data_IF_990116581434
#
_entry.id   IF_990116581434
#
_cell.length_a   1.000
_cell.length_b   1.000
_cell.length_c   1.000
_cell.angle_alpha   90.00
_cell.angle_beta   90.00
_cell.angle_gamma   90.00
#
_symmetry.space_group_name_H-M   'P 1'
#
loop_
_entity.id
_entity.type
_entity.pdbx_description
1 polymer ?
#
# COMPACT_ATOMS: atom_id res chain seq x y z
N UNK A 1 42.45 -13.87 -3.28
CA UNK A 1 41.01 -13.51 -2.77
C UNK A 1 41.19 -12.00 -2.28
N UNK A 2 42.41 -11.32 -3.23
CA UNK A 2 42.56 -10.03 -2.92
C UNK A 2 42.33 -9.08 -3.74
N UNK A 3 41.92 -8.97 -5.33
CA UNK A 3 41.69 -7.91 -5.93
C UNK A 3 40.21 -7.79 -5.76
N UNK A 4 38.98 -8.38 -5.84
CA UNK A 4 37.50 -8.57 -5.35
C UNK A 4 37.32 -7.46 -4.18
N UNK A 5 38.50 -7.37 -3.16
CA UNK A 5 38.40 -7.02 -1.66
C UNK A 5 38.78 -5.26 -2.34
N UNK A 6 39.82 -5.24 -2.70
CA UNK A 6 40.13 -3.87 -3.13
C UNK A 6 39.08 -3.02 -4.04
N UNK A 7 38.96 -3.76 -4.83
CA UNK A 7 37.95 -2.58 -5.97
C UNK A 7 36.73 -2.80 -5.03
N UNK A 8 36.16 -3.46 -3.91
CA UNK A 8 34.87 -2.86 -2.70
C UNK A 8 35.23 -1.82 -2.43
N UNK A 9 36.56 -1.47 -1.66
CA UNK A 9 36.87 -0.56 -1.12
C UNK A 9 37.17 0.70 -2.05
N UNK A 10 37.52 0.26 -2.94
CA UNK A 10 37.68 2.15 -3.98
C UNK A 10 36.25 2.14 -4.66
N UNK A 11 35.15 1.69 -5.07
CA UNK A 11 33.90 1.97 -4.86
C UNK A 11 33.22 2.31 -3.90
N UNK A 12 33.31 1.87 -2.52
CA UNK A 12 33.02 2.39 -1.37
C UNK A 12 33.81 3.99 -1.16
N UNK A 13 35.12 3.88 -1.35
CA UNK A 13 35.43 5.15 -0.91
C UNK A 13 34.31 6.64 -2.24
N UNK A 14 35.15 6.02 -3.42
CA UNK A 14 34.03 6.71 -4.07
C UNK A 14 32.92 7.14 -3.85
N UNK A 15 32.10 6.49 -3.58
CA UNK A 15 30.56 6.64 -3.27
C UNK A 15 30.26 7.44 -1.96
N UNK A 16 31.48 7.30 -1.20
CA UNK A 16 31.57 8.62 0.01
C UNK A 16 32.03 10.03 -0.24
N UNK A 17 32.82 10.27 -1.31
CA UNK A 17 33.49 11.24 -1.70
C UNK A 17 32.18 12.18 -2.68
N UNK A 18 31.28 11.36 -3.18
CA UNK A 18 30.27 11.51 -4.18
C UNK A 18 29.25 12.22 -2.88
N UNK A 19 28.69 11.27 -2.08
CA UNK A 19 28.29 11.72 -0.94
C UNK A 19 28.21 13.08 -0.26
N UNK A 20 29.96 13.53 -0.44
CA UNK A 20 30.12 14.76 0.66
C UNK A 20 30.00 15.85 -0.34
N UNK A 21 30.31 15.52 -1.30
CA UNK A 21 29.77 16.51 -2.91
C UNK A 21 28.66 17.16 -2.56
N UNK A 22 27.74 15.69 -2.59
CA UNK A 22 26.16 16.21 -2.64
C UNK A 22 25.84 17.37 -1.87
N UNK A 23 25.97 16.63 -0.31
CA UNK A 23 25.54 17.41 0.95
C UNK A 23 26.32 18.57 0.66
N UNK A 24 27.42 19.17 0.32
CA UNK A 24 28.12 20.45 0.28
C UNK A 24 27.49 21.33 -0.89
N UNK A 25 26.59 20.67 -1.56
CA UNK A 25 25.61 21.33 -2.82
C UNK A 25 24.83 21.59 -2.16
N UNK A 26 24.03 20.81 -1.52
CA UNK A 26 22.87 21.36 -0.74
C UNK A 26 22.97 22.47 0.35
N UNK A 27 23.66 22.40 0.83
CA UNK A 27 24.69 23.53 1.87
C UNK A 27 24.67 24.59 1.61
N UNK A 28 25.00 24.73 -0.03
CA UNK A 28 25.21 25.84 -0.63
C UNK A 28 23.74 26.73 -1.63
N UNK A 29 23.05 25.80 -1.32
CA UNK A 29 21.49 26.37 -1.58
C UNK A 29 20.94 27.91 -0.61
N UNK A 30 21.01 28.90 -0.97
CA UNK A 30 20.73 29.85 -0.42
C UNK A 30 19.04 29.72 -0.02
N UNK A 31 19.21 29.30 1.34
CA UNK A 31 17.70 29.54 1.63
C UNK A 31 17.38 30.81 1.53
N UNK A 32 16.00 31.27 0.42
CA UNK A 32 15.40 31.89 0.68
C UNK A 32 14.08 31.85 1.67
N UNK A 33 14.29 32.42 2.84
CA UNK A 33 12.83 32.54 3.89
C UNK A 33 11.94 33.66 3.44
N UNK A 34 11.19 32.97 2.73
CA UNK A 34 9.56 32.77 2.12
C UNK A 34 8.62 32.66 3.12
N UNK A 35 8.49 33.35 4.07
CA UNK A 35 7.13 33.52 5.19
C UNK A 35 5.80 32.96 4.41
N UNK A 36 5.36 32.11 5.33
CA UNK A 36 3.75 31.48 5.38
C UNK A 36 2.92 31.53 4.15
N UNK A 37 3.02 31.12 3.42
CA UNK A 37 1.80 30.11 2.41
C UNK A 37 2.65 28.88 1.95
N UNK A 38 1.79 27.96 2.46
CA UNK A 38 1.74 26.44 1.99
C UNK A 38 1.66 27.03 -0.03
N UNK A 39 2.50 26.86 -0.77
CA UNK A 39 2.55 26.71 -2.02
C UNK A 39 2.63 25.10 -2.07
N UNK A 40 1.41 24.56 -2.08
CA UNK A 40 2.12 22.92 -2.99
C UNK A 40 2.39 23.04 -3.73
N UNK A 41 3.62 23.19 -4.12
CA UNK A 41 4.36 22.96 -5.75
C UNK A 41 3.72 21.91 -6.14
N UNK A 42 3.18 21.98 -6.95
CA UNK A 42 2.34 21.34 -8.25
C UNK A 42 3.60 20.67 -9.32
N UNK A 43 3.93 19.92 -8.60
CA UNK A 43 5.69 19.55 -9.57
C UNK A 43 4.41 19.04 -11.09
N UNK A 44 5.00 20.18 -11.95
CA UNK A 44 4.42 19.69 -13.11
C UNK A 44 5.08 18.82 -13.91
N UNK A 45 4.39 17.12 -14.12
CA UNK A 45 4.53 15.87 -14.38
C UNK A 45 4.90 16.42 -16.49
N UNK A 46 5.88 15.71 -16.88
CA UNK A 46 5.98 15.53 -18.34
C UNK A 46 4.52 14.91 -19.14
N UNK A 47 4.64 14.82 -20.08
CA UNK A 47 3.12 14.32 -20.28
C UNK A 47 3.96 12.49 -20.52
N UNK A 48 4.83 12.52 -21.08
CA UNK A 48 5.38 11.17 -20.72
C UNK A 48 5.10 10.82 -19.55
N UNK A 49 5.44 11.45 -18.50
CA UNK A 49 5.42 10.48 -17.12
C UNK A 49 3.69 10.64 -16.64
N UNK A 50 2.96 11.61 -16.96
CA UNK A 50 1.68 11.44 -17.16
C UNK A 50 0.91 10.43 -17.63
N UNK A 51 1.42 9.68 -19.19
CA UNK A 51 0.98 8.43 -19.60
C UNK A 51 1.45 7.19 -19.10
N UNK A 52 2.61 7.24 -18.58
CA UNK A 52 3.13 5.97 -17.57
C UNK A 52 1.93 5.84 -16.33
N UNK A 53 1.77 6.70 -15.58
CA UNK A 53 0.81 7.37 -14.25
C UNK A 53 -0.09 6.55 -14.95
N UNK A 54 -0.73 6.99 -15.79
CA UNK A 54 -2.29 6.79 -16.16
C UNK A 54 -2.04 5.02 -16.48
N UNK A 55 -1.32 4.00 -16.99
CA UNK A 55 -1.18 2.88 -17.34
C UNK A 55 -1.56 2.31 -15.55
N UNK A 56 0.06 2.45 -15.06
CA UNK A 56 -0.22 2.19 -13.28
C UNK A 56 -1.65 2.16 -13.07
N UNK A 57 -1.87 2.82 -12.50
CA UNK A 57 -3.32 3.45 -12.67
C UNK A 57 -4.29 2.38 -13.10
N UNK A 58 -4.42 2.54 -14.31
CA UNK A 58 -5.59 1.41 -14.87
C UNK A 58 -4.80 -0.11 -14.91
N UNK A 59 -3.76 -0.57 -14.86
CA UNK A 59 -3.25 -1.83 -14.67
C UNK A 59 -3.96 -2.31 -12.88
N UNK A 60 -3.68 -1.12 -11.85
CA UNK A 60 -4.14 -1.64 -10.59
C UNK A 60 -6.09 -1.71 -10.38
N UNK A 61 -6.32 -1.36 -11.02
CA UNK A 61 -7.83 -0.72 -11.40
C UNK A 61 -8.15 -2.18 -12.21
N UNK A 62 -7.79 -2.45 -13.28
CA UNK A 62 -7.95 -4.09 -13.65
C UNK A 62 -7.86 -5.40 -12.38
N UNK A 63 -5.67 -5.34 -11.78
CA UNK A 63 -5.52 -6.33 -11.05
C UNK A 63 -6.26 -6.51 -10.34
N UNK A 64 -6.85 -5.59 -9.40
CA UNK A 64 -7.41 -5.67 -8.00
C UNK A 64 -8.86 -7.12 -8.78
N UNK A 65 -9.35 -6.41 -9.65
CA UNK A 65 -10.61 -7.32 -9.78
C UNK A 65 -10.61 -8.55 -10.15
N UNK A 66 -9.52 -8.53 -11.15
CA UNK A 66 -9.57 -10.33 -11.91
C UNK A 66 -8.77 -11.10 -10.48
N UNK A 67 -8.26 -10.48 -9.37
CA UNK A 67 -7.65 -11.14 -7.93
C UNK A 67 -8.89 -11.79 -7.03
N UNK A 68 -9.74 -10.55 -6.89
CA UNK A 68 -10.61 -10.97 -5.96
C UNK A 68 -11.91 -11.11 -6.68
N UNK A 69 -12.13 -10.98 -8.41
CA UNK A 69 -13.57 -11.49 -8.17
C UNK A 69 -13.89 -12.82 -8.48
N UNK A 70 -14.51 -13.42 -7.26
CA UNK A 70 -15.59 -14.58 -7.90
C UNK A 70 -16.24 -14.90 -8.86
N UNK A 71 -16.83 -13.72 -9.67
CA UNK A 71 -18.06 -13.89 -10.39
C UNK A 71 -18.67 -13.02 -10.21
N UNK A 72 -18.99 -12.41 -8.97
CA UNK A 72 -19.87 -11.27 -8.26
C UNK A 72 -20.37 -10.29 -8.34
N UNK A 73 -19.47 -9.05 -9.38
CA UNK A 73 -19.62 -7.92 -9.31
C UNK A 73 -19.40 -7.24 -8.44
N UNK A 74 -18.74 -7.36 -6.96
CA UNK A 74 -18.97 -7.29 -6.02
C UNK A 74 -17.64 -6.09 -5.35
N UNK A 75 -16.75 -6.31 -6.31
CA UNK A 75 -15.69 -5.54 -5.89
C UNK A 75 -15.37 -4.07 -6.33
N UNK A 76 -15.61 -3.50 -5.13
CA UNK A 76 -15.60 -1.78 -5.45
C UNK A 76 -14.45 -1.63 -4.75
N UNK A 77 -14.12 -0.21 -4.95
CA UNK A 77 -12.83 0.05 -4.27
C UNK A 77 -12.88 0.15 -3.02
N UNK A 78 -14.03 0.07 -2.09
CA UNK A 78 -13.89 0.62 -1.01
C UNK A 78 -13.65 -0.92 -0.13
N UNK A 79 -14.11 -1.84 -1.22
CA UNK A 79 -13.73 -3.47 -0.83
C UNK A 79 -12.21 -3.77 -0.51
N UNK A 80 -12.12 -2.86 -2.25
CA UNK A 80 -10.38 -3.42 -2.06
C UNK A 80 -9.15 -2.61 -1.03
N UNK A 81 -10.00 -1.01 -0.80
CA UNK A 81 -9.44 -0.40 0.41
C UNK A 81 -9.40 -1.74 2.09
N UNK A 82 -10.20 -1.74 2.21
CA UNK A 82 -10.76 -2.49 3.31
C UNK A 82 -9.87 -3.51 3.41
N UNK A 83 -9.57 -4.71 1.96
CA UNK A 83 -8.77 -5.96 2.31
C UNK A 83 -7.41 -5.07 2.09
N UNK A 84 -6.60 -4.62 1.67
CA UNK A 84 -5.40 -4.16 2.18
C UNK A 84 -5.31 -3.61 3.34
N UNK A 85 -6.26 -2.78 4.08
CA UNK A 85 -5.86 -2.77 5.68
C UNK A 85 -5.98 -4.21 6.69
N UNK A 86 -6.73 -5.06 6.52
CA UNK A 86 -7.09 -6.44 6.72
C UNK A 86 -5.57 -6.85 6.39
N UNK A 87 -5.26 -6.96 4.99
CA UNK A 87 -3.51 -7.88 4.74
C UNK A 87 -2.52 -6.70 5.55
N UNK A 88 -2.39 -5.63 5.64
CA UNK A 88 -1.33 -4.97 6.54
C UNK A 88 -1.22 -5.39 7.92
N UNK A 89 -2.88 -5.65 8.89
CA UNK A 89 -2.71 -6.22 10.20
C UNK A 89 -2.40 -7.61 10.11
N UNK A 90 -2.60 -8.67 8.84
CA UNK A 90 -2.11 -9.46 9.07
C UNK A 90 -1.05 -10.00 9.26
N UNK A 91 -0.30 -9.32 8.50
CA UNK A 91 1.10 -9.35 8.01
C UNK A 91 1.61 -8.45 9.59
N UNK A 92 1.24 -8.00 9.83
CA UNK A 92 2.13 -7.41 11.23
C UNK A 92 1.52 -7.92 12.69
N UNK A 93 0.79 -9.58 12.28
CA UNK A 93 0.19 -10.22 13.55
C UNK A 93 -0.82 -8.97 14.54
N UNK A 94 -1.33 -8.25 13.72
CA UNK A 94 -2.46 -7.32 14.70
C UNK A 94 -4.13 -7.80 14.20
N UNK A 95 -4.54 -7.93 15.43
CA UNK A 95 -6.12 -8.26 15.62
C UNK A 95 -6.83 -6.89 15.30
N UNK A 96 -7.86 -6.93 14.63
CA UNK A 96 -8.68 -5.41 13.99
C UNK A 96 -10.22 -6.18 13.63
N UNK A 97 -10.76 -5.32 14.15
CA UNK A 97 -11.98 -5.73 14.50
C UNK A 97 -12.65 -5.07 13.42
N UNK A 98 -14.05 -6.01 12.90
CA UNK A 98 -14.94 -5.44 11.93
C UNK A 98 -15.85 -4.09 11.51
N UNK A 99 -15.45 -3.51 12.94
CA UNK A 99 -16.44 -1.68 13.18
C UNK A 99 -14.88 -1.04 12.72
N UNK A 100 -13.39 -1.58 13.46
CA UNK A 100 -13.03 -0.75 12.51
C UNK A 100 -12.37 -0.56 10.66
N UNK A 101 -12.39 -2.14 10.39
CA UNK A 101 -12.58 -1.64 8.93
C UNK A 101 -13.42 -0.81 8.08
N UNK A 102 -14.66 -2.03 9.20
CA UNK A 102 -15.59 -0.82 8.70
C UNK A 102 -15.89 0.86 8.32
N UNK A 103 -15.33 1.11 9.54
CA UNK A 103 -14.78 2.82 9.57
C UNK A 103 -13.66 3.51 8.44
N UNK A 104 -12.74 3.02 8.25
CA UNK A 104 -11.74 3.07 7.61
C UNK A 104 -12.16 3.08 6.08
N UNK A 105 -13.42 2.18 5.59
CA UNK A 105 -13.57 1.84 4.32
C UNK A 105 -13.98 3.51 3.57
N UNK A 106 -14.06 4.15 4.18
CA UNK A 106 -14.79 5.42 3.53
C UNK A 106 -16.35 5.60 3.35
N UNK A 107 -16.97 4.47 3.69
CA UNK A 107 -18.24 4.45 2.86
C UNK A 107 -19.47 4.06 4.19
N UNK A 108 -20.46 4.28 4.24
CA UNK A 108 -21.29 4.11 5.61
C UNK A 108 -21.42 2.97 5.83
N UNK A 109 -21.45 2.46 6.80
CA UNK A 109 -20.59 1.54 8.03
C UNK A 109 -21.96 0.34 8.08
N UNK A 110 -23.21 0.12 7.57
CA UNK A 110 -23.92 -0.67 6.98
C UNK A 110 -23.50 -0.95 5.89
N UNK A 111 -23.20 -0.60 4.74
CA UNK A 111 -22.36 -0.79 3.64
C UNK A 111 -21.44 -1.84 3.80
N UNK A 112 -19.88 -1.05 4.65
CA UNK A 112 -19.10 -1.77 4.86
C UNK A 112 -19.37 -3.27 5.18
N UNK A 113 -20.37 -3.24 6.79
CA UNK A 113 -20.55 -4.42 7.36
C UNK A 113 -20.73 -5.78 6.22
N UNK A 114 -22.32 -4.93 5.35
CA UNK A 114 -22.63 -6.06 4.42
C UNK A 114 -21.46 -6.36 3.30
N UNK A 115 -20.97 -5.53 2.92
CA UNK A 115 -19.16 -6.35 2.27
C UNK A 115 -18.43 -6.92 3.05
N UNK A 116 -18.04 -6.78 3.91
CA UNK A 116 -17.33 -7.70 4.58
C UNK A 116 -18.35 -9.25 5.10
N UNK A 117 -19.47 -8.96 5.21
CA UNK A 117 -20.22 -10.45 5.43
C UNK A 117 -20.21 -10.90 4.15
N UNK A 118 -20.21 -10.41 3.26
CA UNK A 118 -20.23 -11.07 1.61
C UNK A 118 -18.48 -11.81 2.02
N UNK A 119 -17.67 -10.92 1.74
CA UNK A 119 -16.40 -11.11 1.49
C UNK A 119 -15.86 -12.59 2.94
N UNK A 120 -16.86 -12.71 3.66
CA UNK A 120 -16.91 -14.06 4.33
C UNK A 120 -17.46 -15.14 4.23
N UNK A 121 -18.85 -14.74 3.70
CA UNK A 121 -19.74 -16.01 2.85
C UNK A 121 -18.51 -16.74 1.71
N UNK A 122 -18.18 -15.36 0.94
CA UNK A 122 -17.45 -15.90 0.00
C UNK A 122 -16.21 -16.54 0.32
N UNK A 123 -15.31 -16.78 1.43
CA UNK A 123 -14.12 -17.78 2.19
C UNK A 123 -13.23 -16.61 1.83
N UNK A 124 -13.07 -15.30 1.66
CA UNK A 124 -12.01 -14.36 1.41
C UNK A 124 -11.90 -14.01 2.93
N UNK A 125 -12.24 -13.70 3.89
CA UNK A 125 -12.45 -13.09 5.06
C UNK A 125 -12.61 -14.19 6.19
N UNK A 126 -12.05 -14.44 7.34
CA UNK A 126 -12.62 -15.07 8.47
C UNK A 126 -12.56 -14.33 9.80
N UNK A 127 -14.20 -14.25 10.39
CA UNK A 127 -14.40 -13.93 11.19
C UNK A 127 -14.77 -14.54 12.44
N UNK A 128 -13.94 -14.00 13.56
CA UNK A 128 -13.64 -14.35 14.34
C UNK A 128 -14.21 -14.02 15.92
N UNK A 129 -15.24 -14.25 16.81
CA UNK A 129 -15.74 -13.57 18.06
C UNK A 129 -14.66 -13.40 19.13
N UNK A 130 -15.01 -11.91 19.74
CA UNK A 130 -13.93 -11.45 20.92
C UNK A 130 -14.27 -12.47 21.87
N UNK A 131 -12.94 -13.10 22.52
CA UNK A 131 -13.51 -13.57 23.57
C UNK A 131 -13.82 -12.58 24.98
N UNK A 132 -13.48 -11.63 25.13
CA UNK A 132 -13.77 -10.76 25.98
C UNK A 132 -15.22 -10.07 25.89
N UNK A 133 -15.35 -9.88 25.02
CA UNK A 133 -16.84 -8.97 24.38
C UNK A 133 -17.72 -9.47 23.44
N UNK A 134 -18.52 -10.34 23.68
CA UNK A 134 -19.40 -10.80 22.22
C UNK A 134 -20.00 -10.13 21.56
N UNK A 135 -19.87 -9.07 21.42
CA UNK A 135 -20.06 -7.60 20.62
C UNK A 135 -19.51 -7.94 19.85
N UNK A 136 -18.56 -7.75 19.81
CA UNK A 136 -17.41 -7.34 18.28
C UNK A 136 -16.70 -9.18 18.25
N UNK A 137 -16.27 -8.00 16.92
CA UNK A 137 -15.62 -9.75 16.25
C UNK A 137 -14.96 -9.09 15.51
N UNK A 138 -13.28 -9.66 15.51
CA UNK A 138 -11.87 -9.50 15.21
C UNK A 138 -12.14 -10.04 13.35
N UNK A 139 -12.12 -9.68 12.29
CA UNK A 139 -11.14 -10.16 10.94
C UNK A 139 -10.24 -10.55 10.70
N UNK A 140 -10.40 -11.38 9.75
CA UNK A 140 -8.90 -11.63 9.38
C UNK A 140 -9.08 -12.14 8.01
N UNK A 141 -7.52 -12.64 7.30
CA UNK A 141 -7.98 -12.47 6.18
C UNK A 141 -7.90 -14.14 5.52
N UNK A 142 -8.25 -14.91 4.73
CA UNK A 142 -7.77 -16.28 4.72
C UNK A 142 -6.60 -16.50 3.94
N UNK A 143 -5.70 -17.56 3.84
CA UNK A 143 -4.68 -17.99 3.10
C UNK A 143 -4.44 -17.71 1.36
N UNK A 144 -5.12 -18.26 1.07
CA UNK A 144 -5.83 -17.88 -0.35
C UNK A 144 -5.56 -16.47 -0.60
N UNK A 145 -6.90 -15.96 0.03
CA UNK A 145 -7.16 -14.28 -0.38
C UNK A 145 -5.47 -13.59 -0.11
N UNK A 146 -4.86 -13.82 0.78
CA UNK A 146 -3.29 -13.39 1.37
C UNK A 146 -2.59 -13.28 0.26
N UNK A 147 -2.58 -14.84 -0.31
CA UNK A 147 -1.55 -15.32 -1.68
C UNK A 147 -2.06 -14.43 -2.73
N UNK A 148 -3.29 -14.23 -3.04
CA UNK A 148 -3.93 -13.56 -4.36
C UNK A 148 -3.53 -12.10 -4.64
N UNK A 149 -3.42 -11.41 -3.05
CA UNK A 149 -3.32 -10.14 -2.95
C UNK A 149 -1.55 -9.92 -2.79
N UNK A 150 -1.07 -10.68 -2.33
CA UNK A 150 0.58 -10.52 -2.34
C UNK A 150 0.93 -10.73 -3.91
N UNK A 151 0.14 -11.76 -4.92
CA UNK A 151 0.81 -12.12 -6.24
C UNK A 151 0.26 -10.62 -6.95
N UNK A 152 -0.87 -9.61 -6.85
CA UNK A 152 -0.94 -8.22 -6.94
C UNK A 152 0.41 -7.30 -6.93
N UNK A 153 0.21 -7.36 -5.64
CA UNK A 153 1.58 -6.35 -5.17
C UNK A 153 2.90 -6.62 -6.07
N UNK A 154 3.29 -7.88 -6.17
CA UNK A 154 4.54 -8.33 -6.61
C UNK A 154 4.48 -8.06 -8.50
N UNK A 155 3.35 -8.43 -8.32
CA UNK A 155 3.19 -7.74 -10.17
C UNK A 155 2.76 -6.69 -10.27
N UNK A 156 3.05 -5.55 -9.32
CA UNK A 156 2.40 -4.08 -9.75
C UNK A 156 3.80 -3.54 -10.79
N UNK A 157 3.70 -3.27 -12.01
CA UNK A 157 4.87 -2.60 -12.69
C UNK A 157 5.34 -1.28 -11.48
N UNK A 158 6.47 -1.03 -11.33
CA UNK A 158 7.08 -0.10 -10.38
C UNK A 158 6.70 1.06 -11.17
#
# INVERSE_FOLDING_TARGET
MNKILKGFVEIKSALNEVMVKLNALEESIPVVEKSGAEEKTTKKLDTHELIEQAKRNLWWSRSKVKAMDSGGGLFSDACWIMCLDIYICNLNQELITISSIAHSSGIPMTTAMRYINVMVEQGHLIKTPNPIDNRMFFVSMSADTIERITNVLIDCPG
#
